data_IF_082230340541
#
_entry.id   IF_082230340541
#
_cell.length_a   1.000
_cell.length_b   1.000
_cell.length_c   1.000
_cell.angle_alpha   90.00
_cell.angle_beta   90.00
_cell.angle_gamma   90.00
#
_symmetry.space_group_name_H-M   'P 1'
#
loop_
_entity.id
_entity.type
_entity.pdbx_description
1 polymer ?
#
# COMPACT_ATOMS: atom_id res chain seq x y z
N UNK A 1 -3.75 11.74 -27.87
CA UNK A 1 -4.89 10.50 -27.56
C UNK A 1 -3.95 10.14 -26.13
N UNK A 2 -3.62 10.80 -24.95
CA UNK A 2 -2.61 10.20 -23.54
C UNK A 2 -3.88 10.40 -22.61
N UNK A 3 -4.66 9.42 -22.41
CA UNK A 3 -5.55 8.83 -21.41
C UNK A 3 -4.02 7.46 -20.89
N UNK A 4 -3.55 7.93 -20.49
CA UNK A 4 -2.17 7.13 -19.84
C UNK A 4 -1.91 6.66 -18.55
N UNK A 5 -2.80 7.37 -17.40
CA UNK A 5 -1.90 8.08 -16.47
C UNK A 5 -3.25 7.47 -15.16
N UNK A 6 -2.47 6.39 -14.06
CA UNK A 6 -3.29 6.18 -13.22
C UNK A 6 -4.16 7.33 -12.38
N UNK A 7 -4.84 7.08 -11.26
CA UNK A 7 -5.65 8.05 -10.38
C UNK A 7 -4.32 9.32 -9.49
N UNK A 8 -4.40 10.39 -9.28
CA UNK A 8 -3.40 10.91 -9.46
C UNK A 8 -3.88 11.84 -8.12
N UNK A 9 -3.18 12.12 -6.70
CA UNK A 9 -3.76 13.04 -5.70
C UNK A 9 -2.99 13.70 -5.57
N UNK A 10 -3.60 15.02 -4.66
CA UNK A 10 -2.99 16.21 -4.60
C UNK A 10 -1.95 15.78 -3.42
N UNK A 11 -0.60 16.25 -3.39
CA UNK A 11 0.08 15.77 -2.09
C UNK A 11 -0.42 16.95 -1.23
N UNK A 12 -0.39 16.68 0.64
CA UNK A 12 -0.67 17.38 1.52
C UNK A 12 0.18 18.64 1.88
N UNK A 13 1.27 18.80 1.14
CA UNK A 13 1.95 20.00 1.21
C UNK A 13 2.89 20.28 -0.09
N UNK A 14 2.43 21.32 -0.75
CA UNK A 14 3.43 21.80 -1.90
C UNK A 14 2.23 21.69 -3.39
N UNK A 15 3.12 21.65 -4.17
CA UNK A 15 2.62 21.36 -5.51
C UNK A 15 2.75 20.24 -6.48
N UNK A 16 3.02 19.18 -5.48
CA UNK A 16 2.93 17.98 -5.73
C UNK A 16 2.03 17.14 -5.83
N UNK A 17 1.71 16.09 -6.60
CA UNK A 17 1.14 14.98 -6.94
C UNK A 17 1.55 12.87 -6.47
N UNK A 18 0.93 12.68 -5.89
CA UNK A 18 1.11 11.21 -6.27
C UNK A 18 0.50 10.25 -6.66
N UNK A 19 1.13 9.59 -8.04
CA UNK A 19 -0.31 8.41 -8.84
C UNK A 19 0.17 7.08 -8.62
N UNK A 20 -0.87 6.50 -8.78
CA UNK A 20 -0.49 5.16 -8.89
C UNK A 20 -0.43 4.48 -9.94
N UNK A 21 0.81 3.82 -10.43
CA UNK A 21 1.26 3.50 -11.30
C UNK A 21 1.53 1.88 -11.64
N UNK A 22 1.01 1.37 -12.30
CA UNK A 22 1.03 0.07 -12.52
C UNK A 22 2.40 -0.10 -13.87
N UNK A 23 3.98 -0.47 -13.47
CA UNK A 23 4.74 -0.60 -13.98
C UNK A 23 4.63 -2.18 -15.34
N UNK A 24 3.82 -2.47 -14.77
CA UNK A 24 3.32 -4.24 -15.45
C UNK A 24 2.33 -4.15 -16.38
N UNK A 25 1.54 -2.86 -16.57
CA UNK A 25 0.55 -2.85 -17.33
C UNK A 25 0.03 -3.65 -18.41
N UNK A 26 -1.11 -4.60 -18.82
CA UNK A 26 -0.96 -5.58 -19.84
C UNK A 26 -0.74 -7.15 -19.45
N UNK A 27 0.05 -7.09 -18.33
CA UNK A 27 0.72 -8.44 -17.94
C UNK A 27 -0.62 -9.13 -17.22
N UNK A 28 -0.23 -10.33 -17.06
CA UNK A 28 -1.41 -11.53 -16.16
C UNK A 28 -0.89 -11.34 -14.77
N UNK A 29 -1.77 -11.24 -13.77
CA UNK A 29 -1.96 -11.48 -12.53
C UNK A 29 -0.63 -12.14 -11.59
N UNK A 30 -0.12 -11.33 -10.61
CA UNK A 30 1.41 -11.90 -9.83
C UNK A 30 -0.16 -13.65 -9.31
N UNK A 31 0.66 -14.61 -10.00
CA UNK A 31 0.63 -15.98 -9.05
C UNK A 31 0.82 -16.06 -7.67
N UNK A 32 1.52 -14.94 -6.76
CA UNK A 32 1.93 -14.56 -5.22
C UNK A 32 0.42 -14.95 -4.19
N UNK A 33 -0.51 -14.01 -5.11
CA UNK A 33 -1.82 -13.14 -4.78
C UNK A 33 -2.78 -14.24 -4.25
N UNK A 34 -3.51 -13.79 -3.12
CA UNK A 34 -4.76 -14.95 -2.71
C UNK A 34 -5.90 -14.68 -3.80
N UNK A 35 -6.08 -15.88 -4.61
CA UNK A 35 -7.35 -16.06 -4.80
C UNK A 35 -8.06 -15.33 -4.53
N UNK A 36 -9.42 -15.85 -3.32
CA UNK A 36 -10.23 -15.87 -3.05
C UNK A 36 -10.63 -15.12 -1.75
N UNK A 37 -10.51 -13.66 -2.18
CA UNK A 37 -10.47 -12.32 -0.91
C UNK A 37 -12.11 -12.65 -0.94
N UNK A 38 -11.96 -13.04 0.17
CA UNK A 38 -13.64 -12.86 0.84
C UNK A 38 -14.17 -11.33 0.80
N UNK A 39 -15.69 -10.72 1.36
CA UNK A 39 -16.27 -9.38 1.48
C UNK A 39 -15.42 -9.14 2.42
N UNK A 40 -15.74 -10.04 4.10
CA UNK A 40 -14.94 -10.01 5.79
C UNK A 40 -13.30 -9.70 5.05
N UNK A 41 -12.47 -9.98 4.44
CA UNK A 41 -11.03 -9.91 4.18
C UNK A 41 -11.03 -8.50 3.24
N UNK A 42 -12.06 -8.14 2.99
CA UNK A 42 -12.06 -6.17 2.32
C UNK A 42 -12.08 -5.69 3.42
N UNK A 43 -13.33 -6.05 4.32
CA UNK A 43 -13.63 -5.41 5.57
C UNK A 43 -12.43 -5.24 6.50
N UNK A 44 -11.63 -6.71 7.00
CA UNK A 44 -10.70 -6.49 7.77
C UNK A 44 -9.19 -5.80 6.67
N UNK A 45 -9.66 -6.07 5.43
CA UNK A 45 -8.03 -5.12 5.00
C UNK A 45 -8.51 -2.98 5.09
N UNK A 46 -9.47 -2.78 5.23
CA UNK A 46 -10.10 -1.08 5.24
C UNK A 46 -9.83 -1.27 6.58
N UNK A 47 -9.96 -1.63 7.65
CA UNK A 47 -9.97 -1.43 8.90
C UNK A 47 -8.64 -1.39 9.17
N UNK A 48 -7.24 -2.39 8.75
CA UNK A 48 -5.99 -2.41 8.75
C UNK A 48 -5.49 -1.42 8.12
N UNK A 49 -5.78 -0.38 7.02
CA UNK A 49 -5.52 0.42 6.26
C UNK A 49 -5.82 1.77 7.37
N UNK A 50 -7.02 1.35 8.13
CA UNK A 50 -8.04 2.85 9.40
C UNK A 50 -6.68 2.94 10.08
N UNK A 51 -5.99 1.80 10.76
CA UNK A 51 -5.21 1.31 11.74
C UNK A 51 -3.79 1.88 11.93
N UNK A 52 -2.99 1.97 9.71
CA UNK A 52 -2.10 2.68 9.48
C UNK A 52 -2.33 3.97 9.73
N UNK A 53 -3.00 4.46 8.95
CA UNK A 53 -3.04 5.97 8.80
C UNK A 53 -3.54 6.70 9.75
N UNK A 54 -4.03 6.06 10.74
CA UNK A 54 -4.69 6.69 12.42
C UNK A 54 -5.69 7.62 12.43
N UNK A 55 -5.47 8.71 11.81
CA UNK A 55 -6.06 10.12 12.02
C UNK A 55 -6.78 10.28 10.64
N UNK A 56 -6.56 9.74 9.65
CA UNK A 56 -7.09 9.39 8.07
C UNK A 56 -6.36 10.77 6.95
N UNK A 57 -5.11 11.43 7.67
CA UNK A 57 -4.12 12.62 6.89
C UNK A 57 -3.41 11.83 5.79
N UNK A 58 -2.56 10.67 6.29
CA UNK A 58 -1.65 10.00 5.50
C UNK A 58 -0.60 9.48 6.37
N UNK A 59 0.39 8.67 5.50
CA UNK A 59 1.38 7.77 6.18
C UNK A 59 2.69 8.13 5.39
N UNK A 60 3.60 7.91 6.21
CA UNK A 60 5.25 8.38 5.64
C UNK A 60 6.05 7.40 5.91
N UNK A 61 6.34 6.60 4.80
CA UNK A 61 7.12 5.26 4.57
C UNK A 61 8.88 6.27 4.70
N UNK A 62 9.74 5.40 5.83
CA UNK A 62 10.95 5.88 5.99
C UNK A 62 12.30 5.11 5.43
N UNK A 63 12.34 5.22 4.63
CA UNK A 63 13.20 4.12 3.80
C UNK A 63 14.64 4.01 5.12
N UNK A 64 14.65 2.64 5.01
CA UNK A 64 15.54 1.57 5.66
C UNK A 64 16.28 1.21 4.98
N UNK A 65 17.84 0.96 5.34
CA UNK A 65 18.74 -0.01 3.81
C UNK A 65 18.92 -1.04 4.86
N UNK A 66 18.34 -2.20 6.11
CA UNK A 66 18.29 -2.70 6.49
C UNK A 66 16.38 -3.07 5.56
N UNK A 67 17.24 -4.82 5.23
CA UNK A 67 16.57 -5.91 4.57
C UNK A 67 15.62 -6.13 5.82
N UNK A 68 14.92 -5.62 6.71
CA UNK A 68 14.16 -6.10 8.06
C UNK A 68 12.68 -5.99 7.61
N UNK A 69 12.15 -6.97 7.54
CA UNK A 69 10.57 -7.24 7.29
C UNK A 69 9.84 -7.14 8.96
N UNK A 70 9.01 -6.33 8.33
CA UNK A 70 8.21 -6.29 10.19
C UNK A 70 7.18 -5.67 9.94
N UNK A 71 6.42 -5.93 11.02
CA UNK A 71 4.72 -5.75 11.05
C UNK A 71 4.17 -4.58 11.30
N UNK A 72 3.59 -3.51 10.62
CA UNK A 72 3.50 -2.14 10.84
C UNK A 72 1.90 -1.82 11.58
N UNK A 73 0.80 -3.20 11.15
CA UNK A 73 -0.27 -3.23 11.78
C UNK A 73 -0.41 -4.35 11.89
N UNK A 74 -0.30 -4.79 13.60
CA UNK A 74 -0.94 -6.22 13.57
C UNK A 74 -2.36 -6.45 13.24
N UNK A 75 -2.53 -8.02 13.21
CA UNK A 75 -4.26 -8.06 13.06
C UNK A 75 -4.95 -8.33 14.77
N UNK A 76 -3.72 -8.25 15.65
CA UNK A 76 -4.12 -8.30 17.05
C UNK A 76 -4.22 -6.52 17.29
N UNK A 77 -5.04 -5.95 17.55
CA UNK A 77 -5.26 -4.47 18.32
C UNK A 77 -4.96 -4.94 19.90
N UNK A 78 -3.77 -3.85 19.65
CA UNK A 78 -3.30 -3.85 20.97
C UNK A 78 -3.79 -2.42 21.83
N UNK A 79 -4.80 -2.41 23.00
CA UNK A 79 -4.85 -1.40 23.56
C UNK A 79 -6.10 -0.98 23.60
N UNK A 80 -7.47 -1.46 23.02
CA UNK A 80 -8.68 -0.84 23.31
C UNK A 80 -9.59 -1.16 24.47
N UNK A 81 -10.39 -0.45 24.84
CA UNK A 81 -11.44 -0.75 25.65
C UNK A 81 -11.80 -2.20 25.28
N UNK A 82 -12.37 -2.92 26.21
CA UNK A 82 -12.99 -4.94 26.14
C UNK A 82 -14.86 -4.23 25.59
N UNK A 83 -15.17 -4.75 23.89
CA UNK A 83 -15.82 -4.49 23.12
C UNK A 83 -15.53 -3.97 21.99
N UNK A 84 -14.48 -3.55 21.55
CA UNK A 84 -14.59 -2.43 20.78
C UNK A 84 -13.27 -2.76 20.13
N UNK A 85 -12.70 -3.74 19.89
CA UNK A 85 -11.39 -4.69 18.86
C UNK A 85 -12.15 -5.83 18.80
N UNK A 86 -12.32 -6.02 17.60
CA UNK A 86 -12.24 -7.13 17.19
C UNK A 86 -10.82 -7.63 16.22
N UNK A 87 -10.48 -8.48 16.25
CA UNK A 87 -9.46 -9.76 15.68
C UNK A 87 -9.56 -9.50 14.50
N UNK A 88 -8.13 -8.79 13.67
CA UNK A 88 -8.40 -8.74 12.02
C UNK A 88 -8.07 -10.01 11.93
N UNK A 89 -8.08 -10.51 10.34
CA UNK A 89 -7.69 -12.17 9.70
C UNK A 89 -6.71 -11.24 9.00
N UNK A 90 -6.12 -9.91 9.35
CA UNK A 90 -5.24 -9.76 7.75
C UNK A 90 -4.46 -8.69 8.97
N UNK A 91 -3.02 -8.95 8.54
CA UNK A 91 -1.89 -7.82 9.05
C UNK A 91 -1.33 -7.25 7.56
N UNK A 92 -0.58 -5.64 8.15
CA UNK A 92 0.02 -5.15 6.92
C UNK A 92 1.55 -5.12 7.72
N UNK A 93 2.64 -5.48 6.17
CA UNK A 93 3.83 -6.10 6.52
C UNK A 93 4.75 -4.92 5.77
N UNK A 94 5.48 -4.77 6.36
CA UNK A 94 6.94 -3.97 5.24
C UNK A 94 7.76 -4.79 4.50
N UNK A 95 7.80 -5.35 3.50
CA UNK A 95 8.60 -6.94 3.48
C UNK A 95 10.29 -6.07 3.21
N UNK A 96 10.57 -4.77 3.05
CA UNK A 96 11.47 -4.75 2.79
C UNK A 96 11.86 -3.12 1.98
N UNK A 97 12.88 -2.81 1.83
CA UNK A 97 13.05 -1.65 1.42
C UNK A 97 14.31 -1.88 -0.04
N UNK A 98 14.30 -0.89 -1.82
CA UNK A 98 14.18 -0.97 -2.54
C UNK A 98 14.83 0.33 -3.48
N UNK A 99 15.28 0.28 -4.27
CA UNK A 99 15.42 1.74 -5.15
C UNK A 99 15.25 1.64 -6.16
N UNK A 100 14.52 2.43 -7.05
CA UNK A 100 13.82 1.36 -8.49
C UNK A 100 14.03 2.98 -9.02
N UNK A 101 14.43 2.70 -10.50
CA UNK A 101 14.39 4.18 -11.16
C UNK A 101 12.62 4.36 -11.71
N UNK A 102 12.05 5.88 -11.60
CA UNK A 102 11.52 6.09 -12.28
C UNK A 102 11.21 7.41 -12.60
N UNK A 103 10.61 8.08 -13.24
CA UNK A 103 10.81 9.02 -14.70
C UNK A 103 12.24 9.65 -14.42
N UNK A 104 13.44 8.70 -14.78
CA UNK A 104 14.36 9.01 -14.83
C UNK A 104 15.08 9.92 -13.75
N UNK A 105 14.69 9.56 -12.26
CA UNK A 105 15.17 9.38 -11.18
C UNK A 105 14.90 8.27 -10.19
N UNK A 106 16.25 7.85 -10.14
CA UNK A 106 16.37 6.59 -8.71
C UNK A 106 15.35 7.20 -7.84
N UNK A 107 14.52 6.13 -6.97
CA UNK A 107 13.66 6.32 -5.73
C UNK A 107 13.49 5.31 -5.20
N UNK A 108 13.38 5.81 -3.96
CA UNK A 108 13.38 4.80 -2.47
C UNK A 108 12.19 4.14 -2.09
N UNK A 109 11.90 2.90 -2.29
CA UNK A 109 10.49 2.28 -1.86
C UNK A 109 10.49 1.68 -0.74
N UNK A 110 9.23 1.69 -0.20
CA UNK A 110 8.64 0.87 0.76
C UNK A 110 7.80 -0.45 0.65
N UNK A 111 8.22 -1.46 0.20
CA UNK A 111 7.49 -3.06 -0.11
C UNK A 111 6.63 -2.88 0.58
N UNK A 112 5.44 -2.80 0.58
CA UNK A 112 4.29 -3.32 1.56
C UNK A 112 3.19 -3.78 1.40
N UNK A 113 2.91 -5.00 1.81
CA UNK A 113 1.79 -6.55 2.12
C UNK A 113 0.78 -6.09 3.47
N UNK A 114 -0.37 -6.06 2.61
CA UNK A 114 -1.55 -6.78 3.41
C UNK A 114 -1.71 -8.31 3.04
N UNK A 115 -1.38 -8.86 4.46
CA UNK A 115 -1.64 -10.26 4.22
C UNK A 115 -2.18 -11.09 5.32
N UNK A 116 -2.79 -12.48 5.04
CA UNK A 116 -3.46 -13.16 6.33
C UNK A 116 -2.71 -13.24 7.17
N UNK A 117 -3.26 -13.19 8.89
CA UNK A 117 -2.50 -13.57 10.31
C UNK A 117 -2.49 -14.90 9.95
N UNK A 118 -0.86 -15.02 10.85
CA UNK A 118 -0.74 -16.12 11.00
C UNK A 118 -0.34 -17.92 10.29
N UNK A 119 -0.87 -17.57 9.17
CA UNK A 119 -0.78 -18.73 7.71
C UNK A 119 0.65 -18.62 7.36
N UNK A 120 0.16 -20.16 6.30
CA UNK A 120 1.63 -20.58 5.48
C UNK A 120 0.73 -20.41 4.29
N UNK A 121 1.37 -19.96 3.32
CA UNK A 121 1.27 -20.49 2.08
C UNK A 121 1.17 -18.52 1.16
N UNK A 122 0.15 -18.71 -0.09
CA UNK A 122 -0.02 -17.32 -0.81
C UNK A 122 -0.91 -16.14 0.49
N UNK A 123 -0.30 -15.79 1.02
CA UNK A 123 -0.87 -14.77 1.97
C UNK A 123 -1.18 -13.77 1.33
N UNK A 124 -0.63 -12.98 0.36
CA UNK A 124 -0.61 -11.88 0.11
C UNK A 124 -2.10 -11.25 -0.76
N UNK A 125 -2.75 -10.44 0.63
CA UNK A 125 -4.14 -9.95 -0.55
C UNK A 125 -3.86 -9.04 -0.81
N UNK A 126 -2.99 -7.83 -0.72
CA UNK A 126 -2.68 -6.58 -2.19
C UNK A 126 -1.22 -6.39 -1.33
N UNK A 127 -0.50 -5.80 -2.43
CA UNK A 127 0.97 -5.40 -2.27
C UNK A 127 1.26 -4.24 -3.19
N UNK A 128 1.66 -3.23 -2.40
CA UNK A 128 2.35 -1.79 -3.18
C UNK A 128 3.38 -1.52 -2.48
N UNK A 129 4.01 -0.64 -3.65
CA UNK A 129 5.43 -0.07 -3.21
C UNK A 129 5.02 1.38 -3.06
N UNK A 130 5.43 1.90 -1.96
CA UNK A 130 4.95 3.11 -1.37
C UNK A 130 6.79 3.91 -1.26
N UNK A 131 6.67 5.16 -2.59
CA UNK A 131 8.05 5.88 -2.24
C UNK A 131 7.88 6.87 -0.98
N UNK A 132 9.39 6.52 -0.17
CA UNK A 132 9.66 6.69 1.16
C UNK A 132 10.02 8.27 0.75
N UNK A 133 9.64 8.96 1.96
CA UNK A 133 10.90 10.28 2.39
C UNK A 133 9.21 11.23 2.32
N UNK A 134 8.16 10.59 2.33
CA UNK A 134 7.09 12.04 1.41
C UNK A 134 5.66 10.99 2.42
N UNK A 135 4.79 12.00 3.10
CA UNK A 135 3.46 11.98 3.55
C UNK A 135 2.58 11.19 2.53
N UNK A 136 2.38 10.43 2.34
CA UNK A 136 1.42 10.17 1.33
C UNK A 136 -0.19 10.01 1.81
N UNK A 137 -1.36 10.65 0.75
CA UNK A 137 -2.50 10.90 1.67
C UNK A 137 -3.47 9.51 1.82
N UNK A 138 -3.94 9.87 2.77
CA UNK A 138 -4.90 8.66 2.96
C UNK A 138 -5.41 7.53 2.07
N UNK A 139 -6.17 8.64 1.31
CA UNK A 139 -7.12 8.03 0.16
C UNK A 139 -6.17 7.68 -0.97
N UNK A 140 -4.86 8.08 -1.37
CA UNK A 140 -3.83 7.38 -2.28
C UNK A 140 -3.71 5.69 -1.71
N UNK A 141 -3.66 5.80 -0.55
CA UNK A 141 -3.01 4.74 0.15
C UNK A 141 -4.12 3.71 0.49
N UNK A 142 -5.58 4.17 0.29
CA UNK A 142 -6.86 3.29 0.49
C UNK A 142 -6.70 2.61 -0.93
N UNK A 143 -6.79 3.86 -2.45
CA UNK A 143 -7.03 3.64 -3.17
C UNK A 143 -5.90 2.37 -3.96
N UNK A 144 -5.02 2.51 -3.42
CA UNK A 144 -3.32 1.63 -4.02
C UNK A 144 -3.64 0.35 -3.38
N UNK A 145 -4.12 -0.36 -2.10
CA UNK A 145 -4.21 -1.09 -1.07
C UNK A 145 -5.35 -1.98 -2.28
N UNK A 146 -6.82 -1.17 -2.58
CA UNK A 146 -7.88 -1.59 -3.31
C UNK A 146 -7.54 -2.06 -4.39
N UNK A 147 -6.57 -1.17 -5.38
CA UNK A 147 -6.46 -1.35 -6.81
C UNK A 147 -5.81 -2.50 -6.84
N UNK A 148 -4.49 -3.04 -6.04
CA UNK A 148 -3.47 -3.90 -5.71
C UNK A 148 -4.52 -5.16 -5.29
N UNK A 149 -5.29 -4.94 -4.67
CA UNK A 149 -6.22 -6.47 -4.14
C UNK A 149 -7.13 -6.75 -5.61
N UNK A 150 -7.99 -5.86 -6.33
CA UNK A 150 -8.86 -5.80 -7.21
C UNK A 150 -8.28 -6.50 -8.35
N UNK A 151 -6.60 -6.09 -9.10
CA UNK A 151 -6.36 -6.29 -9.98
C UNK A 151 -5.12 -7.40 -9.84
N UNK A 152 -4.71 -7.77 -8.62
CA UNK A 152 -3.93 -8.69 -8.73
C UNK A 152 -2.64 -8.70 -8.71
N UNK A 153 -2.27 -7.00 -8.88
CA UNK A 153 -0.74 -6.59 -9.33
C UNK A 153 -0.27 -6.00 -7.77
N UNK A 154 1.15 -6.02 -8.59
CA UNK A 154 2.24 -4.90 -6.89
C UNK A 154 2.53 -3.75 -8.34
N UNK A 155 1.67 -2.71 -7.49
CA UNK A 155 1.44 -1.13 -7.79
C UNK A 155 2.69 -0.37 -7.02
N UNK A 156 2.82 0.59 -7.89
CA UNK A 156 3.69 1.87 -7.06
C UNK A 156 3.17 3.28 -6.90
N UNK A 157 3.20 3.86 -5.68
CA UNK A 157 2.42 5.39 -5.31
C UNK A 157 4.22 6.25 -5.50
N UNK A 158 3.88 6.93 -6.39
CA UNK A 158 5.32 7.33 -6.80
C UNK A 158 4.97 9.17 -6.89
N UNK A 159 5.73 9.58 -6.26
CA UNK A 159 5.57 11.20 -6.46
C UNK A 159 5.76 12.31 -7.43
N UNK A 160 5.08 13.04 -8.01
CA UNK A 160 4.92 13.66 -9.01
C UNK A 160 4.99 15.64 -8.51
N UNK A 161 6.17 16.15 -9.55
CA UNK A 161 6.41 17.42 -9.39
C UNK A 161 5.64 18.17 -10.20
N UNK A 162 4.98 17.85 -11.03
CA UNK A 162 4.08 18.67 -12.21
C UNK A 162 2.63 18.49 -12.37
N UNK A 163 2.01 19.44 -12.72
CA UNK A 163 0.62 19.49 -12.78
C UNK A 163 -0.04 18.59 -13.64
N UNK A 164 0.36 17.71 -14.27
CA UNK A 164 -0.15 16.95 -15.35
C UNK A 164 -0.18 15.76 -15.21
N UNK A 165 -1.40 15.86 -14.56
CA UNK A 165 -2.34 14.63 -15.28
C UNK A 165 -2.95 14.45 -16.46
#
# INVERSE_FOLDING_TARGET
MFSRFGRCYRALLGNAYFCIEDPNKGKEPEERFYNDVTNKMKGDMEEAIGRLIKNNTGYKFSYKSSTSHHTVVDGKWQGSREGFSRNLCLRIDIQGYFKREFYKKTREFANVQVQLNGKTGRTTISQVNFECGYEIPAECIRDAFNDSCKEKKILFVVRRDCKIC
#
